data_IF_036512041130
#
_entry.id   IF_036512041130
#
_cell.length_a   1.000
_cell.length_b   1.000
_cell.length_c   1.000
_cell.angle_alpha   90.00
_cell.angle_beta   90.00
_cell.angle_gamma   90.00
#
_symmetry.space_group_name_H-M   'P 1'
#
loop_
_entity.id
_entity.type
_entity.pdbx_description
1 polymer ?
#
# COMPACT_ATOMS: atom_id res chain seq x y z
N UNK A 1 17.54 0.80 3.06
CA UNK A 1 16.39 0.99 4.06
C UNK A 1 16.78 1.31 5.23
N UNK A 2 17.78 0.77 5.90
CA UNK A 2 18.05 0.61 7.15
C UNK A 2 18.18 2.33 7.69
N UNK A 3 18.87 3.18 6.98
CA UNK A 3 19.10 4.31 7.17
C UNK A 3 17.87 5.45 7.13
N UNK A 4 16.61 4.97 6.06
CA UNK A 4 15.33 5.66 6.21
C UNK A 4 14.49 5.23 7.00
N UNK A 5 15.12 4.37 7.43
CA UNK A 5 14.12 4.02 8.80
C UNK A 5 14.25 4.11 9.84
N UNK A 6 15.76 4.95 10.32
CA UNK A 6 16.11 5.25 11.12
C UNK A 6 15.31 6.77 12.14
N UNK A 7 15.41 6.36 13.36
CA UNK A 7 14.69 7.25 14.03
C UNK A 7 14.97 8.91 13.25
N UNK A 8 15.94 9.72 13.24
CA UNK A 8 16.67 10.39 12.86
C UNK A 8 16.03 10.98 11.54
N UNK A 9 15.44 10.15 11.06
CA UNK A 9 14.81 10.28 9.40
C UNK A 9 13.01 10.51 9.65
N UNK A 10 12.90 10.13 10.75
CA UNK A 10 11.25 10.18 11.07
C UNK A 10 10.44 11.58 10.91
N UNK A 11 10.90 12.37 10.90
CA UNK A 11 10.29 13.80 10.80
C UNK A 11 10.60 13.98 8.95
N UNK A 12 11.68 13.29 8.10
CA UNK A 12 11.19 13.47 7.07
C UNK A 12 10.51 12.76 6.34
N UNK A 13 10.18 11.02 6.92
CA UNK A 13 9.74 10.06 6.63
C UNK A 13 8.46 11.18 6.64
N UNK A 14 7.78 11.55 7.71
CA UNK A 14 6.16 12.28 7.64
C UNK A 14 5.64 13.55 7.08
N UNK A 15 6.91 13.85 6.81
CA UNK A 15 6.68 15.03 6.04
C UNK A 15 6.66 14.59 4.01
N UNK A 16 7.22 13.61 3.97
CA UNK A 16 7.37 13.03 2.97
C UNK A 16 5.49 12.66 2.45
N UNK A 17 5.27 11.69 3.83
CA UNK A 17 3.91 10.99 3.49
C UNK A 17 2.71 12.14 3.37
N UNK A 18 2.78 13.35 4.08
CA UNK A 18 2.03 14.37 3.96
C UNK A 18 2.27 14.91 2.27
N UNK A 19 3.20 15.50 2.06
CA UNK A 19 3.51 15.78 0.29
C UNK A 19 2.79 14.84 -0.39
N UNK A 20 2.84 13.79 0.16
CA UNK A 20 2.72 12.60 -0.96
C UNK A 20 1.06 12.91 -1.57
N UNK A 21 0.27 13.01 -0.35
CA UNK A 21 -0.90 13.08 -0.05
C UNK A 21 -1.79 14.50 -1.15
N UNK A 22 -1.02 15.38 -1.11
CA UNK A 22 -1.33 16.62 -2.05
C UNK A 22 -0.85 16.45 -3.20
N UNK A 23 0.42 15.58 -3.87
CA UNK A 23 0.91 15.42 -4.99
C UNK A 23 0.10 13.93 -5.91
N UNK A 24 -0.36 13.24 -4.88
CA UNK A 24 -0.11 12.28 -5.51
C UNK A 24 -2.00 11.45 -5.46
N UNK A 25 -2.73 12.00 -4.40
CA UNK A 25 -3.89 11.51 -4.30
C UNK A 25 -4.83 12.22 -5.99
N UNK A 26 -4.65 13.36 -5.90
CA UNK A 26 -5.27 13.84 -7.27
C UNK A 26 -5.03 13.28 -8.56
N UNK A 27 -3.67 12.30 -8.96
CA UNK A 27 -3.50 11.65 -9.77
C UNK A 27 -4.48 10.25 -9.42
N UNK A 28 -4.46 9.60 -8.52
CA UNK A 28 -5.41 8.51 -8.12
C UNK A 28 -7.01 8.69 -8.11
N UNK A 29 -7.08 10.15 -7.66
CA UNK A 29 -8.66 10.65 -8.21
C UNK A 29 -9.22 10.52 -9.57
N UNK A 30 -8.17 10.90 -10.33
CA UNK A 30 -8.26 11.12 -11.61
C UNK A 30 -8.60 9.63 -11.99
N UNK A 31 -7.55 8.60 -11.84
CA UNK A 31 -7.27 7.14 -12.26
C UNK A 31 -8.83 6.54 -11.48
N UNK A 32 -9.76 6.73 -10.64
CA UNK A 32 -10.86 6.41 -10.15
C UNK A 32 -11.86 7.11 -10.93
N UNK A 33 -12.10 8.18 -10.82
CA UNK A 33 -12.73 9.03 -11.83
C UNK A 33 -12.80 8.53 -13.27
N UNK A 34 -12.07 8.05 -13.65
CA UNK A 34 -11.66 7.17 -15.20
C UNK A 34 -12.70 5.72 -15.31
N UNK A 35 -12.17 4.86 -14.12
CA UNK A 35 -12.99 3.99 -13.83
C UNK A 35 -14.29 3.72 -13.56
N UNK A 36 -14.27 4.67 -13.01
CA UNK A 36 -16.15 4.98 -12.59
C UNK A 36 -16.58 5.09 -13.94
N UNK A 37 -16.11 6.09 -14.69
CA UNK A 37 -16.65 6.61 -16.20
C UNK A 37 -16.57 4.59 -17.42
N UNK A 38 -15.77 4.14 -17.00
CA UNK A 38 -15.39 2.94 -17.58
C UNK A 38 -16.53 2.05 -17.23
N UNK A 39 -17.04 1.92 -15.82
CA UNK A 39 -17.75 1.06 -14.85
C UNK A 39 -17.18 0.07 -14.45
N UNK A 40 -15.68 0.30 -14.24
CA UNK A 40 -14.66 -0.71 -13.39
C UNK A 40 -14.78 -0.37 -11.97
N UNK A 41 -15.13 0.45 -11.21
CA UNK A 41 -15.34 0.80 -10.15
C UNK A 41 -16.57 1.61 -9.96
N UNK A 42 -16.96 1.26 -8.56
CA UNK A 42 -18.07 1.58 -8.18
C UNK A 42 -18.03 2.06 -6.53
N UNK A 43 -16.93 2.80 -6.15
CA UNK A 43 -16.48 3.47 -4.58
C UNK A 43 -17.42 4.11 -3.97
N UNK A 44 -17.72 3.50 -2.77
CA UNK A 44 -19.21 4.21 -1.80
C UNK A 44 -18.66 5.74 -1.86
N UNK A 45 -17.46 6.25 -1.98
CA UNK A 45 -17.48 7.49 -1.69
C UNK A 45 -16.08 8.18 -2.90
N UNK A 46 -16.84 8.35 -3.97
CA UNK A 46 -16.04 8.39 -5.08
C UNK A 46 -14.96 9.54 -4.70
N UNK A 47 -15.26 10.54 -3.84
CA UNK A 47 -14.83 11.76 -3.78
C UNK A 47 -13.46 12.30 -2.97
N UNK A 48 -13.63 10.64 -2.10
CA UNK A 48 -12.32 10.55 -0.77
C UNK A 48 -11.78 8.91 -1.84
N UNK A 49 -12.15 8.16 -2.41
CA UNK A 49 -11.67 7.01 -2.86
C UNK A 49 -10.03 7.25 -2.95
N UNK A 50 -9.63 8.53 -3.57
CA UNK A 50 -8.31 8.43 -4.43
C UNK A 50 -6.98 8.91 -2.70
N UNK A 51 -7.67 9.44 -1.81
CA UNK A 51 -7.14 10.12 -0.64
C UNK A 51 -6.65 8.82 0.04
N UNK A 52 -8.34 7.90 0.40
CA UNK A 52 -8.70 6.89 1.30
C UNK A 52 -7.40 5.55 0.64
N UNK A 53 -7.52 5.55 -0.35
CA UNK A 53 -6.82 4.25 -1.16
C UNK A 53 -5.01 4.60 -1.04
N UNK A 54 -4.51 6.27 -1.10
CA UNK A 54 -3.16 6.07 -1.07
C UNK A 54 -2.65 6.08 0.38
N UNK A 55 -3.57 6.35 1.37
CA UNK A 55 -3.20 6.24 2.65
C UNK A 55 -3.01 4.98 2.89
N UNK A 56 -3.87 3.95 2.35
CA UNK A 56 -3.93 2.09 3.04
C UNK A 56 -2.32 1.69 1.79
N UNK A 57 -2.06 2.41 0.69
CA UNK A 57 -1.24 1.94 0.30
C UNK A 57 0.11 2.34 0.97
N UNK A 58 0.38 3.57 1.20
CA UNK A 58 1.37 4.40 2.43
C UNK A 58 1.66 3.17 3.43
N UNK A 59 0.24 2.99 4.31
CA UNK A 59 0.11 2.25 5.27
C UNK A 59 0.93 0.91 5.36
N UNK A 60 0.65 0.39 4.38
CA UNK A 60 0.85 -1.33 4.03
C UNK A 60 2.76 -0.81 3.58
N UNK A 61 3.31 -0.14 2.74
CA UNK A 61 4.42 -0.17 3.10
C UNK A 61 5.28 0.53 4.06
N UNK A 62 5.01 1.68 4.76
CA UNK A 62 5.68 1.29 6.26
C UNK A 62 5.68 0.27 6.73
N UNK A 63 5.10 -0.29 6.81
CA UNK A 63 4.45 -1.87 7.94
C UNK A 63 5.64 -2.73 7.07
N UNK A 64 5.19 -3.12 5.80
CA UNK A 64 6.24 -4.19 4.90
C UNK A 64 7.72 -4.20 4.82
N UNK A 65 8.06 -2.27 4.51
CA UNK A 65 9.12 -2.26 4.46
C UNK A 65 10.04 -2.74 6.76
N UNK A 66 9.63 -2.24 7.37
CA UNK A 66 9.39 -2.29 8.88
C UNK A 66 10.11 -4.07 9.29
N UNK A 67 9.34 -5.02 8.48
CA UNK A 67 9.14 -6.10 8.48
C UNK A 67 10.63 -6.78 7.79
N UNK A 68 10.79 -6.02 6.74
CA UNK A 68 12.09 -6.55 5.62
C UNK A 68 13.08 -6.11 6.04
N UNK A 69 13.27 -4.92 6.61
CA UNK A 69 14.18 -4.75 7.77
C UNK A 69 15.43 -4.76 9.16
N UNK A 70 13.94 -5.65 9.71
CA UNK A 70 14.11 -6.27 10.92
C UNK A 70 14.78 -7.86 10.48
N UNK A 71 16.12 -8.33 11.16
CA UNK A 71 16.68 -9.48 10.82
C UNK A 71 16.05 -10.96 11.61
N UNK A 72 14.98 -10.76 11.78
CA UNK A 72 14.15 -12.26 12.05
C UNK A 72 13.81 -12.33 11.01
N UNK A 73 13.40 -13.12 9.89
CA UNK A 73 13.07 -13.21 8.98
C UNK A 73 13.01 -15.00 8.66
N UNK A 74 12.16 -15.50 9.74
CA UNK A 74 11.68 -16.74 9.98
C UNK A 74 10.32 -17.37 8.88
N UNK A 75 10.20 -18.52 8.89
CA UNK A 75 8.30 -18.30 8.51
C UNK A 75 7.50 -17.80 8.45
N UNK A 76 7.52 -17.89 10.17
CA UNK A 76 6.11 -16.92 10.54
C UNK A 76 5.93 -15.70 10.12
N UNK A 77 7.18 -14.79 10.17
CA UNK A 77 7.06 -13.48 9.33
C UNK A 77 6.76 -13.25 8.27
N UNK A 78 7.02 -14.30 7.33
CA UNK A 78 6.52 -14.35 5.75
C UNK A 78 5.48 -14.21 5.81
N UNK A 79 4.56 -15.42 6.84
CA UNK A 79 3.08 -15.43 6.35
C UNK A 79 2.27 -14.28 6.86
N UNK A 80 2.94 -13.63 7.68
CA UNK A 80 2.78 -12.56 8.41
C UNK A 80 2.67 -11.39 7.35
N UNK A 81 3.30 -11.23 6.79
CA UNK A 81 3.70 -10.38 5.46
C UNK A 81 2.46 -10.36 4.89
N UNK A 82 2.28 -11.49 4.16
CA UNK A 82 1.26 -11.82 2.90
C UNK A 82 0.03 -11.38 3.63
N UNK A 83 -0.37 -12.04 4.78
CA UNK A 83 -1.83 -11.92 5.69
C UNK A 83 -1.90 -10.10 5.81
N UNK A 84 -0.44 -9.59 6.18
CA UNK A 84 -1.14 -7.83 5.84
C UNK A 84 -0.83 -7.28 4.77
N UNK A 85 -0.70 -8.23 3.50
CA UNK A 85 -0.61 -7.98 1.82
C UNK A 85 -2.31 -8.02 1.76
N UNK A 86 -2.53 -8.95 2.07
CA UNK A 86 -4.05 -9.44 1.55
C UNK A 86 -5.05 -8.52 2.05
N UNK A 87 -5.02 -8.23 3.67
CA UNK A 87 -5.45 -7.70 4.71
C UNK A 87 -5.88 -5.99 3.84
N UNK A 88 -4.35 -5.39 3.24
CA UNK A 88 -4.86 -4.25 2.72
C UNK A 88 -5.11 -4.44 1.08
N UNK A 89 -4.70 -5.49 0.29
CA UNK A 89 -5.87 -5.28 -0.64
C UNK A 89 -6.87 -6.14 -0.76
N UNK A 90 -7.47 -6.70 0.16
CA UNK A 90 -8.71 -6.58 -0.13
C UNK A 90 -9.84 -5.03 0.84
N UNK A 91 -8.96 -4.15 1.58
CA UNK A 91 -9.68 -3.18 2.06
C UNK A 91 -9.28 -2.14 0.77
N UNK A 92 -8.31 -2.13 0.22
CA UNK A 92 -8.42 -1.54 -1.40
C UNK A 92 -9.29 -1.66 -2.22
N UNK A 93 -9.67 -2.82 -2.40
CA UNK A 93 -10.93 -3.29 -3.35
C UNK A 93 -12.19 -2.97 -3.29
N UNK A 94 -12.65 -2.81 -1.42
CA UNK A 94 -13.79 -2.30 -0.90
C UNK A 94 -14.12 -1.26 -0.65
N UNK A 95 -12.29 0.21 -1.21
CA UNK A 95 -12.40 1.35 -1.33
C UNK A 95 -12.89 1.57 -2.55
N UNK A 96 -12.34 0.47 -3.66
CA UNK A 96 -12.49 0.97 -4.84
C UNK A 96 -13.84 0.61 -5.62
N UNK A 97 -14.84 0.01 -5.02
CA UNK A 97 -15.86 -1.09 -5.28
C UNK A 97 -15.93 -2.11 -6.15
N UNK A 98 -14.64 -2.70 -5.99
CA UNK A 98 -14.42 -3.94 -7.05
C UNK A 98 -14.43 -5.46 -6.64
N UNK A 99 -14.37 -6.49 -7.24
CA UNK A 99 -14.98 -7.26 -6.55
C UNK A 99 -13.46 -7.93 -6.06
N UNK A 100 -13.79 -8.94 -4.70
CA UNK A 100 -12.47 -8.99 -4.29
C UNK A 100 -11.52 -10.20 -5.04
N UNK A 101 -10.34 -10.29 -5.10
CA UNK A 101 -8.72 -10.69 -5.25
C UNK A 101 -9.01 -10.53 -7.08
N UNK A 102 -9.70 -8.96 -7.45
CA UNK A 102 -9.13 -8.06 -8.27
C UNK A 102 -7.92 -7.64 -8.89
N UNK A 103 -7.49 -7.70 -7.41
CA UNK A 103 -6.41 -6.30 -7.53
C UNK A 103 -4.81 -7.34 -6.75
N UNK A 104 -3.88 -7.95 -7.58
CA UNK A 104 -2.82 -8.37 -7.07
C UNK A 104 -1.44 -7.00 -6.58
N UNK A 105 -1.54 -6.68 -5.58
CA UNK A 105 -0.72 -5.42 -5.44
C UNK A 105 0.91 -5.89 -5.38
N UNK A 106 1.34 -6.95 -5.08
CA UNK A 106 2.66 -7.64 -5.20
C UNK A 106 2.19 -9.43 -5.70
N UNK A 107 3.01 -9.58 -6.67
CA UNK A 107 2.49 -11.33 -6.06
C UNK A 107 3.96 -12.08 -5.72
N UNK A 108 3.74 -13.67 -5.16
CA UNK A 108 4.57 -14.01 -4.43
C UNK A 108 6.31 -14.10 -4.70
N UNK A 109 6.47 -14.07 -6.41
CA UNK A 109 7.89 -13.70 -6.96
C UNK A 109 8.45 -12.29 -6.05
N UNK A 110 7.69 -11.60 -6.27
CA UNK A 110 8.18 -10.25 -5.96
C UNK A 110 8.16 -10.36 -4.43
N UNK A 111 7.08 -10.86 -3.63
CA UNK A 111 7.68 -11.03 -1.89
C UNK A 111 8.86 -11.39 -2.00
N UNK A 112 8.88 -12.77 -2.38
CA UNK A 112 10.41 -14.11 -2.18
C UNK A 112 11.35 -13.02 -2.23
N UNK A 113 11.57 -12.50 -3.21
CA UNK A 113 12.41 -11.31 -3.58
C UNK A 113 12.71 -10.50 -2.16
N UNK A 114 12.31 -9.61 -2.04
CA UNK A 114 12.11 -8.89 -1.09
C UNK A 114 12.95 -9.26 0.55
N UNK A 115 11.87 -10.27 0.59
CA UNK A 115 12.43 -11.42 2.04
C UNK A 115 14.02 -11.85 2.04
N UNK A 116 14.56 -11.73 0.84
CA UNK A 116 15.73 -12.87 0.26
C UNK A 116 16.71 -11.64 0.17
N UNK A 117 16.14 -9.90 -0.01
CA UNK A 117 16.68 -8.89 -0.78
C UNK A 117 17.91 -8.77 0.71
N UNK A 118 19.16 -8.81 0.67
CA UNK A 118 20.41 -8.56 1.50
C UNK A 118 20.28 -7.10 1.56
#
# INVERSE_FOLDING_TARGET
MRVWYSDDNAIIRQKMLNNSIERISPLLSSIISQGIKEGTFEPSFPEQAGEVTLSLIQSLWDRLSLMIINDTKDKGCIDQMKNILVAYTDSIEKVLGIPESTLSIINDETMNQWVNFK
#
